data_IF_934187000865
#
_entry.id   IF_934187000865
#
_cell.length_a   1.000
_cell.length_b   1.000
_cell.length_c   1.000
_cell.angle_alpha   90.00
_cell.angle_beta   90.00
_cell.angle_gamma   90.00
#
_symmetry.space_group_name_H-M   'P 1'
#
loop_
_entity.id
_entity.type
_entity.pdbx_description
1 polymer ?
#
# COMPACT_ATOMS: atom_id res chain seq x y z
N UNK A 1 -2.89 39.66 -27.78
CA UNK A 1 -4.45 39.79 -28.41
C UNK A 1 -4.87 38.28 -28.02
N UNK A 2 -5.57 38.65 -26.53
CA UNK A 2 -6.33 39.51 -26.61
C UNK A 2 -7.59 39.40 -27.07
N UNK A 3 -8.80 38.72 -26.22
CA UNK A 3 -10.61 39.58 -25.82
C UNK A 3 -10.97 39.04 -24.77
N UNK A 4 -11.12 39.35 -23.92
CA UNK A 4 -11.23 39.83 -22.22
C UNK A 4 -13.11 39.26 -22.38
N UNK A 5 -13.36 38.20 -21.50
CA UNK A 5 -15.28 38.30 -21.48
C UNK A 5 -15.15 39.10 -20.12
N UNK A 6 -15.71 40.09 -20.67
CA UNK A 6 -16.60 41.24 -19.39
C UNK A 6 -17.99 40.82 -19.36
N UNK A 7 -18.37 40.53 -17.80
CA UNK A 7 -19.59 40.70 -17.05
C UNK A 7 -19.81 41.64 -16.31
N UNK A 8 -20.29 42.69 -16.36
CA UNK A 8 -21.30 43.35 -16.14
C UNK A 8 -22.01 42.72 -15.28
N UNK A 9 -22.41 43.93 -14.16
CA UNK A 9 -23.71 43.89 -13.28
C UNK A 9 -23.68 44.59 -12.09
N UNK A 10 -24.08 45.91 -12.46
CA UNK A 10 -24.42 47.13 -11.81
C UNK A 10 -24.82 46.88 -10.69
N UNK A 11 -24.17 48.42 -10.18
CA UNK A 11 -24.36 48.89 -8.19
C UNK A 11 -25.84 49.77 -8.48
N UNK A 12 -26.53 49.41 -8.08
CA UNK A 12 -28.09 50.36 -7.66
C UNK A 12 -27.40 51.74 -6.76
N UNK A 13 -27.40 52.84 -7.47
CA UNK A 13 -27.05 54.11 -6.36
C UNK A 13 -28.55 54.36 -5.42
N UNK A 14 -28.47 54.42 -4.31
CA UNK A 14 -29.26 54.71 -3.06
C UNK A 14 -29.21 56.29 -3.19
N UNK A 15 -30.81 56.64 -3.55
CA UNK A 15 -31.65 58.30 -3.32
C UNK A 15 -31.40 58.49 -2.04
N UNK A 16 -31.06 59.52 -1.60
CA UNK A 16 -31.53 59.97 -0.02
C UNK A 16 -32.70 60.48 -0.20
N UNK A 17 -33.63 60.59 0.99
CA UNK A 17 -34.72 60.87 1.18
C UNK A 17 -34.54 61.44 2.92
N UNK A 18 -34.28 62.61 3.32
CA UNK A 18 -34.30 62.78 4.74
C UNK A 18 -35.90 63.19 5.40
N UNK A 19 -35.83 62.09 5.91
CA UNK A 19 -37.25 62.57 6.55
C UNK A 19 -36.71 63.36 8.49
N UNK A 20 -37.33 64.50 8.73
CA UNK A 20 -37.01 64.80 9.94
C UNK A 20 -38.22 64.52 10.60
N UNK A 21 -38.06 63.78 11.81
CA UNK A 21 -38.99 63.73 12.84
C UNK A 21 -37.94 62.84 14.33
N UNK A 22 -38.29 64.22 15.09
CA UNK A 22 -38.34 64.17 16.55
C UNK A 22 -39.31 64.83 17.15
N UNK A 23 -38.77 64.86 18.81
CA UNK A 23 -38.71 63.57 19.65
C UNK A 23 -39.79 63.35 20.69
N UNK A 24 -40.15 62.33 21.06
CA UNK A 24 -40.85 62.05 22.13
C UNK A 24 -40.30 60.88 23.17
N UNK A 25 -39.78 61.06 24.64
CA UNK A 25 -38.90 60.50 25.88
C UNK A 25 -39.77 59.45 26.10
N UNK A 26 -39.29 58.69 26.12
CA UNK A 26 -39.93 57.46 27.70
C UNK A 26 -38.84 56.13 27.98
N UNK A 27 -38.26 56.80 28.87
CA UNK A 27 -37.13 55.91 29.85
C UNK A 27 -38.45 54.84 30.90
N UNK A 28 -38.36 53.39 30.04
CA UNK A 28 -38.85 52.95 31.67
C UNK A 28 -37.90 50.91 31.33
N UNK A 29 -37.57 50.82 31.93
CA UNK A 29 -36.86 49.43 32.26
C UNK A 29 -36.96 49.68 34.24
N UNK A 30 -37.10 48.27 34.58
CA UNK A 30 -37.06 46.70 33.98
C UNK A 30 -37.91 46.15 34.38
N UNK A 31 -37.43 44.55 34.77
CA UNK A 31 -38.06 43.47 35.44
C UNK A 31 -38.62 42.26 34.80
N UNK A 32 -37.78 41.43 34.80
CA UNK A 32 -37.48 39.78 35.23
C UNK A 32 -38.28 39.43 34.36
N UNK A 33 -38.04 38.25 33.42
CA UNK A 33 -38.13 37.10 33.48
C UNK A 33 -36.97 36.13 32.97
N UNK A 34 -36.43 35.46 33.54
CA UNK A 34 -35.55 34.47 33.44
C UNK A 34 -36.47 33.43 32.56
N UNK A 35 -35.91 32.92 31.46
CA UNK A 35 -36.52 32.31 30.34
C UNK A 35 -35.13 32.04 30.08
N UNK A 36 -35.13 30.12 31.21
CA UNK A 36 -34.46 29.07 30.11
C UNK A 36 -33.29 29.16 29.18
N UNK A 37 -32.13 29.34 29.34
CA UNK A 37 -31.90 28.04 29.59
C UNK A 37 -31.80 26.41 28.95
N UNK A 38 -31.55 26.54 27.54
CA UNK A 38 -31.20 25.49 26.71
C UNK A 38 -31.38 25.47 25.36
N UNK A 39 -30.56 26.03 24.16
CA UNK A 39 -30.85 25.53 23.06
C UNK A 39 -29.53 25.25 22.69
N UNK A 40 -29.35 24.03 21.62
CA UNK A 40 -28.49 22.69 22.07
C UNK A 40 -27.29 22.28 21.37
N UNK A 41 -26.36 21.49 22.12
CA UNK A 41 -25.09 21.17 21.94
C UNK A 41 -25.38 20.25 21.37
N UNK A 42 -25.95 20.34 19.77
CA UNK A 42 -26.33 19.67 18.75
C UNK A 42 -25.36 19.69 17.55
N UNK A 43 -24.56 21.34 17.44
CA UNK A 43 -23.78 21.24 16.24
C UNK A 43 -23.00 20.99 15.94
N UNK A 44 -22.24 20.66 17.25
CA UNK A 44 -20.71 19.65 17.59
C UNK A 44 -20.80 18.72 17.02
N UNK A 45 -21.70 17.98 17.09
CA UNK A 45 -21.38 16.66 16.88
C UNK A 45 -21.03 16.23 14.91
N UNK A 46 -21.87 16.91 14.40
CA UNK A 46 -21.47 16.63 13.11
C UNK A 46 -19.86 17.19 12.31
N UNK A 47 -18.85 17.96 13.07
CA UNK A 47 -18.08 18.17 12.74
C UNK A 47 -16.71 16.67 12.88
N UNK A 48 -17.05 15.59 13.84
CA UNK A 48 -16.29 14.86 13.87
C UNK A 48 -16.75 13.90 12.12
N UNK A 49 -16.15 13.89 11.57
CA UNK A 49 -15.92 13.33 10.42
C UNK A 49 -15.43 11.86 10.72
N UNK A 50 -15.78 10.43 10.76
CA UNK A 50 -14.86 9.33 11.17
C UNK A 50 -13.77 9.63 9.71
N UNK A 51 -12.74 9.83 10.49
CA UNK A 51 -11.55 9.47 10.07
C UNK A 51 -11.71 8.04 9.27
N UNK A 52 -12.08 8.00 8.49
CA UNK A 52 -11.73 6.45 7.65
C UNK A 52 -10.45 5.42 7.89
N UNK A 53 -11.06 5.08 9.36
CA UNK A 53 -9.58 4.14 9.17
C UNK A 53 -9.64 3.16 7.44
N UNK A 54 -8.75 3.85 6.79
CA UNK A 54 -7.94 3.11 5.89
C UNK A 54 -7.49 1.89 6.55
N UNK A 55 -8.21 0.71 6.83
CA UNK A 55 -7.41 -0.62 6.90
C UNK A 55 -6.58 -0.33 5.83
N UNK A 56 -5.15 -0.12 6.37
CA UNK A 56 -3.83 -0.53 5.47
C UNK A 56 -4.08 -2.00 4.63
N UNK A 57 -5.25 -2.13 3.36
CA UNK A 57 -4.99 -3.15 2.83
C UNK A 57 -3.68 -3.43 2.33
N UNK A 58 -2.16 -3.88 3.39
CA UNK A 58 -1.08 -3.68 3.68
C UNK A 58 -0.94 -5.38 2.41
N UNK A 59 -0.28 -4.49 1.28
CA UNK A 59 -0.04 -6.10 0.14
C UNK A 59 0.80 -6.78 0.97
N UNK A 60 0.46 -8.31 0.68
CA UNK A 60 1.82 -9.25 1.36
C UNK A 60 2.17 -10.28 0.68
N UNK A 61 3.32 -10.57 0.79
CA UNK A 61 3.93 -11.69 0.09
C UNK A 61 4.56 -12.74 0.94
N UNK A 62 4.33 -13.17 1.11
CA UNK A 62 5.03 -14.86 1.17
C UNK A 62 5.98 -15.22 0.35
N UNK A 63 7.42 -15.43 0.98
CA UNK A 63 8.47 -15.51 0.44
C UNK A 63 9.01 -16.53 0.56
N UNK A 64 9.74 -17.71 0.25
CA UNK A 64 10.03 -19.07 0.47
C UNK A 64 11.35 -19.36 -0.22
N UNK A 65 12.72 -19.72 -0.07
CA UNK A 65 13.51 -20.80 -1.26
C UNK A 65 12.91 -22.04 -0.70
N UNK A 66 12.34 -23.10 -1.91
CA UNK A 66 12.10 -23.88 -1.96
C UNK A 66 12.93 -24.96 -2.86
N UNK A 67 13.75 -24.61 -3.95
CA UNK A 67 14.56 -25.74 -3.91
C UNK A 67 15.97 -25.09 -4.42
N UNK A 68 17.30 -25.74 -4.61
CA UNK A 68 18.20 -24.99 -4.76
C UNK A 68 18.93 -26.47 -6.33
N UNK A 69 18.85 -25.55 -7.55
CA UNK A 69 19.43 -26.91 -8.49
C UNK A 69 20.36 -26.52 -9.43
N UNK A 70 21.21 -26.98 -9.51
CA UNK A 70 22.68 -26.96 -10.12
C UNK A 70 22.25 -27.75 -11.93
N UNK A 71 22.69 -26.91 -12.42
CA UNK A 71 22.91 -26.75 -14.10
C UNK A 71 24.00 -26.41 -14.61
N UNK A 72 24.24 -27.26 -15.76
CA UNK A 72 25.54 -27.24 -16.72
C UNK A 72 25.75 -25.92 -16.90
N UNK A 73 27.30 -25.75 -16.62
CA UNK A 73 27.94 -24.30 -16.77
C UNK A 73 27.97 -23.71 -16.21
N UNK A 74 28.25 -24.10 -14.38
CA UNK A 74 28.61 -23.53 -13.27
C UNK A 74 27.54 -22.97 -12.88
N UNK A 75 26.16 -22.66 -13.36
CA UNK A 75 24.70 -22.26 -12.52
C UNK A 75 23.98 -22.79 -11.61
N UNK A 76 23.38 -22.21 -10.59
CA UNK A 76 23.05 -22.24 -9.62
C UNK A 76 21.37 -21.95 -9.93
N UNK A 77 20.46 -22.52 -9.90
CA UNK A 77 19.04 -21.93 -9.97
C UNK A 77 18.77 -22.23 -8.80
N UNK A 78 18.26 -20.29 -8.15
CA UNK A 78 17.61 -20.84 -6.65
C UNK A 78 15.86 -20.65 -7.14
N UNK A 79 15.46 -21.62 -6.94
CA UNK A 79 14.00 -21.65 -6.42
C UNK A 79 12.84 -21.11 -5.85
N UNK A 80 12.13 -19.97 -5.93
CA UNK A 80 10.90 -19.41 -4.80
C UNK A 80 9.61 -19.70 -4.86
N UNK A 81 9.21 -19.32 -4.06
CA UNK A 81 7.89 -19.36 -4.09
C UNK A 81 7.50 -18.37 -3.80
N UNK A 82 6.46 -17.51 -4.10
CA UNK A 82 5.88 -16.36 -3.43
C UNK A 82 3.84 -16.49 -3.80
N UNK A 83 3.41 -15.94 -2.66
CA UNK A 83 2.00 -16.04 -2.17
C UNK A 83 1.63 -14.98 -1.30
N UNK A 84 0.47 -14.26 -2.00
CA UNK A 84 -0.44 -13.23 -1.26
C UNK A 84 -1.28 -12.91 -0.47
N UNK A 85 -1.33 -14.54 0.38
CA UNK A 85 -2.01 -14.66 1.25
C UNK A 85 -3.95 -15.04 1.23
N UNK A 86 -3.73 -15.24 -0.02
CA UNK A 86 -5.55 -14.93 -0.88
C UNK A 86 -6.05 -13.37 -0.27
N UNK A 87 -5.55 -12.66 -0.09
CA UNK A 87 -5.97 -10.98 -0.21
C UNK A 87 -6.61 -10.75 -1.24
N UNK A 88 -6.61 -10.94 -2.15
CA UNK A 88 -7.29 -10.54 -3.91
C UNK A 88 -6.53 -9.50 -4.37
N UNK A 89 -5.34 -9.10 -3.56
CA UNK A 89 -4.90 -8.08 -3.98
C UNK A 89 -3.31 -8.94 -4.72
N UNK A 90 -3.58 -8.48 -6.19
CA UNK A 90 -2.67 -9.41 -7.30
C UNK A 90 -1.49 -8.06 -6.94
N UNK A 91 -0.42 -8.59 -7.45
CA UNK A 91 0.40 -7.91 -8.20
C UNK A 91 0.88 -7.99 -9.45
N UNK A 92 1.46 -6.98 -9.98
CA UNK A 92 2.20 -6.76 -11.24
C UNK A 92 3.16 -7.54 -11.40
N UNK A 93 4.14 -7.55 -12.53
CA UNK A 93 5.09 -7.80 -12.68
C UNK A 93 6.21 -7.45 -11.78
N UNK A 94 7.15 -8.04 -11.13
CA UNK A 94 7.95 -7.93 -10.03
C UNK A 94 9.73 -8.44 -10.57
N UNK A 95 10.16 -6.97 -10.40
CA UNK A 95 11.67 -7.58 -10.10
C UNK A 95 12.20 -7.22 -9.08
N UNK A 96 13.11 -8.25 -8.51
CA UNK A 96 13.44 -8.60 -6.86
C UNK A 96 15.08 -8.82 -6.81
N UNK A 97 16.06 -7.81 -6.08
CA UNK A 97 17.10 -7.57 -6.15
C UNK A 97 17.31 -8.62 -4.91
N UNK A 98 18.19 -9.78 -5.10
CA UNK A 98 18.78 -10.82 -4.05
C UNK A 98 20.02 -10.56 -3.73
N UNK A 99 20.23 -10.93 -2.36
CA UNK A 99 21.98 -10.62 -2.21
C UNK A 99 22.04 -12.19 -1.60
N UNK A 100 22.95 -13.13 -2.08
CA UNK A 100 23.38 -14.60 -1.55
C UNK A 100 24.38 -14.25 -0.63
N UNK A 101 23.99 -14.65 0.79
CA UNK A 101 24.87 -14.50 2.00
C UNK A 101 25.29 -14.88 2.24
N UNK A 102 26.61 -15.14 2.87
CA UNK A 102 27.44 -16.18 3.60
C UNK A 102 26.94 -16.22 5.23
N UNK A 103 27.46 -17.39 6.14
CA UNK A 103 27.30 -17.59 7.12
C UNK A 103 27.73 -15.82 8.10
N UNK A 104 28.14 -15.65 8.05
CA UNK A 104 28.62 -14.25 8.90
C UNK A 104 27.40 -13.37 8.53
N UNK A 105 27.01 -13.04 7.19
CA UNK A 105 25.94 -12.35 6.64
C UNK A 105 26.54 -11.31 5.48
N UNK A 106 27.87 -11.68 5.14
CA UNK A 106 28.41 -11.00 4.24
C UNK A 106 27.63 -11.52 2.58
N UNK A 107 27.78 -10.20 1.72
CA UNK A 107 27.24 -10.45 0.56
C UNK A 107 28.32 -10.93 -0.46
N UNK A 108 28.02 -12.16 -0.76
CA UNK A 108 28.51 -13.28 -1.55
C UNK A 108 28.41 -12.62 -3.06
N UNK A 109 27.37 -12.52 -3.35
CA UNK A 109 26.76 -12.13 -4.80
C UNK A 109 25.51 -11.38 -4.39
N UNK A 110 25.03 -10.69 -6.08
CA UNK A 110 23.89 -10.15 -6.26
C UNK A 110 23.14 -10.62 -7.42
N UNK A 111 22.12 -10.91 -7.57
CA UNK A 111 21.00 -11.32 -8.68
C UNK A 111 19.59 -10.99 -8.73
N UNK A 112 18.71 -10.44 -9.89
CA UNK A 112 17.59 -9.93 -9.95
C UNK A 112 17.18 -11.50 -10.47
N UNK A 113 16.14 -11.68 -9.62
CA UNK A 113 14.81 -12.10 -10.23
C UNK A 113 13.43 -11.52 -10.57
N UNK A 114 13.02 -11.63 -11.87
CA UNK A 114 11.73 -11.45 -12.03
C UNK A 114 10.73 -12.25 -11.61
N UNK A 115 9.44 -11.49 -11.51
CA UNK A 115 8.39 -12.50 -10.92
C UNK A 115 7.48 -11.94 -12.04
N UNK A 116 6.63 -13.03 -12.48
CA UNK A 116 5.53 -12.65 -13.28
C UNK A 116 4.23 -12.09 -12.50
N UNK A 117 3.37 -11.31 -12.88
CA UNK A 117 1.89 -11.07 -12.44
C UNK A 117 1.45 -11.86 -11.70
N UNK A 118 0.74 -11.87 -10.28
CA UNK A 118 0.11 -12.76 -9.27
C UNK A 118 -0.96 -12.51 -8.70
N UNK A 119 -1.43 -13.19 -8.14
CA UNK A 119 -2.59 -13.26 -6.42
C UNK A 119 -4.00 -11.74 -6.81
N UNK A 120 -4.36 -11.76 -8.37
CA UNK A 120 -5.28 -11.24 -8.55
C UNK A 120 -6.74 -12.23 -8.70
N UNK A 121 -6.40 -13.63 -8.30
CA UNK A 121 -7.49 -14.81 -7.79
C UNK A 121 -7.19 -15.61 -7.05
N UNK A 122 -7.98 -16.05 -6.91
CA UNK A 122 -7.32 -17.54 -5.57
C UNK A 122 -6.94 -18.66 -6.24
N UNK A 123 -6.80 -18.88 -8.12
CA UNK A 123 -5.90 -19.58 -8.49
C UNK A 123 -4.80 -19.30 -9.07
N UNK A 124 -4.22 -18.22 -8.82
CA UNK A 124 -3.52 -17.48 -9.28
C UNK A 124 -2.44 -16.50 -7.92
N UNK A 125 -3.05 -17.40 -6.66
CA UNK A 125 -2.60 -16.82 -5.66
C UNK A 125 -1.30 -16.61 -5.17
N UNK A 126 -0.67 -17.97 -5.54
CA UNK A 126 1.07 -18.14 -5.65
C UNK A 126 1.39 -17.81 -6.79
N UNK A 127 3.09 -17.65 -7.19
CA UNK A 127 3.87 -17.71 -8.10
C UNK A 127 5.33 -18.56 -7.67
N UNK A 128 6.12 -19.19 -8.80
CA UNK A 128 6.84 -19.87 -9.02
C UNK A 128 8.25 -18.67 -9.61
N UNK A 129 9.06 -18.19 -9.20
CA UNK A 129 10.06 -17.37 -9.86
C UNK A 129 11.88 -18.32 -9.56
N UNK A 130 12.61 -17.63 -10.29
CA UNK A 130 13.87 -18.16 -10.46
C UNK A 130 15.13 -17.38 -10.24
N UNK A 131 15.88 -17.39 -9.15
CA UNK A 131 16.90 -16.80 -9.26
C UNK A 131 18.20 -17.58 -10.06
N UNK A 132 18.77 -17.38 -11.69
CA UNK A 132 19.95 -17.91 -12.08
C UNK A 132 21.15 -17.15 -11.54
N UNK A 133 22.23 -17.49 -11.17
CA UNK A 133 23.66 -17.09 -10.73
C UNK A 133 24.34 -18.36 -10.98
N UNK A 134 25.86 -17.91 -11.76
CA UNK A 134 26.60 -18.68 -11.05
C UNK A 134 26.85 -19.23 -9.61
N UNK A 135 27.07 -20.57 -10.01
CA UNK A 135 27.33 -21.12 -7.64
C UNK A 135 28.35 -20.65 -7.50
N UNK A 136 28.33 -20.01 -6.23
CA UNK A 136 28.83 -18.98 -5.55
C UNK A 136 29.07 -19.88 -4.30
N UNK A 137 29.95 -20.76 -3.49
CA UNK A 137 30.17 -21.22 -2.38
C UNK A 137 29.52 -20.59 -1.28
N UNK A 138 29.32 -21.49 -0.57
CA UNK A 138 29.05 -21.14 1.11
C UNK A 138 27.81 -20.09 0.63
N UNK A 139 26.80 -20.60 -0.06
CA UNK A 139 25.80 -19.20 0.42
C UNK A 139 25.21 -20.13 1.49
N UNK A 140 24.37 -19.19 2.17
CA UNK A 140 23.67 -19.70 3.46
C UNK A 140 22.25 -18.82 3.96
N UNK A 141 22.18 -17.95 3.35
CA UNK A 141 20.94 -17.16 3.57
C UNK A 141 20.76 -15.96 1.81
N UNK A 142 19.56 -15.83 1.93
CA UNK A 142 19.51 -14.76 0.42
C UNK A 142 18.34 -13.79 1.15
N UNK A 143 19.12 -12.22 0.75
CA UNK A 143 18.34 -11.27 1.55
C UNK A 143 18.02 -10.33 0.32
N UNK A 144 16.71 -9.92 0.74
CA UNK A 144 16.29 -9.19 -0.23
C UNK A 144 16.31 -7.85 -0.20
N UNK A 145 17.02 -7.07 -0.92
CA UNK A 145 17.64 -5.68 -1.15
C UNK A 145 17.26 -4.74 -1.69
N UNK A 146 16.40 -4.74 -2.63
CA UNK A 146 14.94 -3.98 -3.46
C UNK A 146 14.15 -5.07 -4.13
N UNK A 147 12.79 -4.17 -4.50
CA UNK A 147 11.90 -4.26 -5.11
C UNK A 147 11.20 -3.60 -6.19
N UNK A 148 10.52 -3.69 -7.06
CA UNK A 148 9.85 -2.73 -7.91
C UNK A 148 8.77 -3.77 -8.65
N UNK A 149 7.37 -2.79 -8.53
CA UNK A 149 6.24 -3.77 -9.99
C UNK A 149 6.20 -2.95 -10.63
N UNK A 150 5.59 -3.48 -11.63
CA UNK A 150 5.55 -2.91 -12.55
C UNK A 150 3.52 -2.68 -12.73
N UNK A 151 3.13 -1.28 -12.78
CA UNK A 151 2.08 -0.67 -12.72
C UNK A 151 1.59 0.41 -13.35
N UNK A 152 0.46 -0.20 -14.67
CA UNK A 152 -0.15 0.95 -15.56
C UNK A 152 1.16 1.33 -16.45
N UNK A 153 2.36 0.07 -17.01
CA UNK A 153 3.42 0.34 -17.67
C UNK A 153 4.46 0.64 -17.18
N UNK A 154 4.24 1.02 -15.85
CA UNK A 154 5.46 2.24 -14.97
C UNK A 154 6.28 1.20 -13.96
N UNK A 155 7.57 0.94 -13.79
CA UNK A 155 8.03 0.66 -12.83
C UNK A 155 8.10 1.17 -11.55
N UNK A 156 6.75 1.30 -10.63
CA UNK A 156 7.61 1.84 -9.29
C UNK A 156 7.83 1.10 -7.93
N UNK A 157 8.84 1.71 -6.86
CA UNK A 157 9.50 0.91 -5.75
C UNK A 157 8.23 0.24 -5.17
N UNK A 158 8.77 -1.01 -5.03
CA UNK A 158 7.54 -1.74 -3.75
C UNK A 158 8.24 -1.62 -2.01
N UNK A 159 7.46 -1.45 -1.56
CA UNK A 159 7.78 -1.12 -0.07
C UNK A 159 8.57 -2.49 0.32
N UNK A 160 9.29 -2.86 0.72
CA UNK A 160 9.81 -4.10 1.71
C UNK A 160 9.48 -5.02 2.69
N UNK A 161 8.38 -4.48 3.52
CA UNK A 161 7.62 -4.62 4.29
C UNK A 161 6.64 -5.52 3.89
N UNK A 162 6.08 -5.66 2.81
CA UNK A 162 5.18 -6.67 1.75
C UNK A 162 5.92 -7.77 1.79
N UNK A 163 7.02 -7.94 1.79
CA UNK A 163 7.73 -9.43 1.99
C UNK A 163 8.21 -10.03 3.20
N UNK A 164 7.36 -11.36 3.48
CA UNK A 164 7.27 -12.19 4.94
C UNK A 164 8.00 -13.17 4.37
N UNK A 165 9.69 -13.10 4.68
CA UNK A 165 10.69 -14.32 4.28
C UNK A 165 10.41 -15.41 5.43
N UNK A 166 10.54 -16.31 4.96
CA UNK A 166 9.74 -17.64 5.52
C UNK A 166 10.89 -19.19 5.26
N UNK A 167 11.69 -19.53 6.46
CA UNK A 167 12.42 -20.42 6.17
C UNK A 167 11.72 -21.66 5.62
N UNK A 168 12.00 -22.58 5.16
CA UNK A 168 11.36 -23.80 4.40
C UNK A 168 12.51 -24.73 4.21
N UNK A 169 12.35 -25.97 5.24
CA UNK A 169 13.19 -27.24 4.99
C UNK A 169 12.13 -27.97 4.95
N UNK A 170 11.98 -28.98 3.62
CA UNK A 170 10.82 -29.89 3.45
C UNK A 170 11.48 -31.36 4.39
N UNK A 171 10.81 -32.32 4.41
CA UNK A 171 10.83 -33.49 4.76
C UNK A 171 11.18 -34.38 4.13
N UNK A 172 12.41 -35.33 3.73
CA UNK A 172 12.21 -36.36 2.90
C UNK A 172 11.39 -37.41 2.93
N UNK A 173 11.03 -37.67 1.69
CA UNK A 173 10.01 -38.46 1.73
C UNK A 173 10.34 -39.67 0.61
N UNK A 174 10.14 -40.41 1.13
CA UNK A 174 10.04 -42.15 0.28
C UNK A 174 9.16 -42.90 -0.23
N UNK A 175 8.63 -43.48 -1.07
CA UNK A 175 7.81 -44.71 -1.62
C UNK A 175 8.28 -46.19 -0.68
N UNK A 176 7.09 -46.63 0.17
CA UNK A 176 7.63 -48.23 0.75
C UNK A 176 7.75 -49.19 -0.95
N UNK A 177 9.18 -49.71 -0.90
CA UNK A 177 8.94 -51.09 -2.02
C UNK A 177 8.61 -52.08 -1.38
N UNK A 178 7.53 -52.54 -1.85
CA UNK A 178 7.25 -54.00 -1.64
C UNK A 178 8.13 -55.21 -2.13
N UNK A 179 8.69 -55.66 -1.75
CA UNK A 179 10.21 -56.42 -2.29
C UNK A 179 8.98 -57.73 -2.69
N UNK A 180 8.90 -57.99 -3.94
CA UNK A 180 8.30 -59.29 -4.98
C UNK A 180 9.00 -60.16 -4.16
N UNK A 181 8.45 -61.22 -3.77
CA UNK A 181 8.78 -62.22 -3.08
C UNK A 181 9.31 -63.29 -3.92
#
# INVERSE_FOLDING_TARGET
MEKDCQKDKDIPSFTIVRVWAKPTYSKIMPLVSRFAKTLPAIVVLMLCHPSSAYADEQRYISIRNTDTVWTPGNICVYQFRLDNGGSGVGFGQLSVSLGLKDKAGNTLATGTMDVAPFGDSDATRSQEAFLEHECVENVSAVEIMKATEERNGHQARLPLSVFDPQYYQPLSVSVAMNKAS
#
